data_IF_383274707058
#
_entry.id   IF_383274707058
#
_cell.length_a   1.000
_cell.length_b   1.000
_cell.length_c   1.000
_cell.angle_alpha   90.00
_cell.angle_beta   90.00
_cell.angle_gamma   90.00
#
_symmetry.space_group_name_H-M   'P 1'
#
loop_
_entity.id
_entity.type
_entity.pdbx_description
1 polymer ?
#
# COMPACT_ATOMS: atom_id res chain seq x y z
N UNK A 1 -81.61 -30.78 -17.15
CA UNK A 1 -80.35 -31.15 -18.54
C UNK A 1 -79.52 -29.72 -18.13
N UNK A 2 -78.27 -30.56 -18.06
CA UNK A 2 -76.96 -29.28 -17.97
C UNK A 2 -76.88 -28.37 -17.25
N UNK A 3 -76.17 -28.29 -16.09
CA UNK A 3 -74.59 -28.74 -15.91
C UNK A 3 -73.66 -27.78 -16.82
N UNK A 4 -73.04 -26.88 -16.05
CA UNK A 4 -72.19 -25.80 -16.33
C UNK A 4 -72.51 -24.14 -16.41
N UNK A 5 -72.30 -23.29 -15.83
CA UNK A 5 -71.00 -22.90 -15.49
C UNK A 5 -71.38 -21.36 -14.38
N UNK A 6 -70.37 -21.08 -13.44
CA UNK A 6 -70.36 -19.55 -12.58
C UNK A 6 -70.02 -20.38 -11.32
N UNK A 7 -68.56 -20.93 -11.43
CA UNK A 7 -67.96 -20.66 -10.26
C UNK A 7 -66.13 -20.29 -10.60
N UNK A 8 -65.88 -19.33 -10.64
CA UNK A 8 -64.38 -18.78 -11.54
C UNK A 8 -64.47 -17.46 -11.18
N UNK A 9 -64.34 -16.70 -9.92
CA UNK A 9 -63.40 -15.68 -9.37
C UNK A 9 -63.10 -15.53 -8.07
N UNK A 10 -62.54 -16.13 -7.71
CA UNK A 10 -61.13 -15.87 -6.11
C UNK A 10 -60.05 -16.42 -6.94
N UNK A 11 -59.24 -15.56 -7.30
CA UNK A 11 -57.84 -15.75 -7.12
C UNK A 11 -57.19 -15.90 -5.63
N UNK A 12 -56.37 -16.85 -5.68
CA UNK A 12 -55.12 -16.78 -4.07
C UNK A 12 -54.33 -15.92 -4.94
N UNK A 13 -54.15 -14.85 -3.98
CA UNK A 13 -52.48 -14.38 -3.53
C UNK A 13 -51.20 -14.79 -4.04
N UNK A 14 -50.98 -15.22 -5.56
CA UNK A 14 -49.62 -15.69 -5.61
C UNK A 14 -48.70 -14.71 -5.07
N UNK A 15 -47.52 -15.39 -3.84
CA UNK A 15 -46.60 -15.31 -3.14
C UNK A 15 -45.82 -14.53 -4.70
N UNK A 16 -45.28 -13.40 -4.11
CA UNK A 16 -43.82 -13.30 -4.96
C UNK A 16 -42.84 -13.91 -4.64
N UNK A 17 -42.85 -14.53 -6.01
CA UNK A 17 -41.01 -15.99 -5.52
C UNK A 17 -40.45 -14.92 -4.90
N UNK A 18 -39.39 -15.09 -3.54
CA UNK A 18 -38.17 -14.23 -3.35
C UNK A 18 -37.12 -14.64 -4.76
N UNK A 19 -37.10 -14.04 -5.59
CA UNK A 19 -35.73 -13.41 -6.39
C UNK A 19 -34.66 -13.79 -5.21
N UNK A 20 -34.22 -15.06 -5.04
CA UNK A 20 -32.78 -15.28 -4.46
C UNK A 20 -31.74 -14.69 -5.13
N UNK A 21 -30.92 -14.18 -3.94
CA UNK A 21 -29.33 -13.26 -4.41
C UNK A 21 -28.67 -14.14 -6.32
N UNK A 22 -28.56 -13.66 -6.85
CA UNK A 22 -27.90 -14.32 -8.46
C UNK A 22 -26.80 -15.73 -7.31
N UNK A 23 -27.17 -17.08 -7.69
CA UNK A 23 -25.85 -17.55 -8.29
C UNK A 23 -24.93 -16.96 -8.51
N UNK A 24 -23.99 -17.08 -7.30
CA UNK A 24 -22.44 -16.38 -8.06
C UNK A 24 -21.54 -17.98 -8.58
N UNK A 25 -21.30 -17.74 -9.79
CA UNK A 25 -21.04 -18.53 -10.98
C UNK A 25 -19.07 -18.80 -10.23
N UNK A 26 -18.79 -19.96 -9.80
CA UNK A 26 -17.90 -20.13 -9.28
C UNK A 26 -16.59 -19.56 -10.26
N UNK A 27 -15.42 -18.74 -9.81
CA UNK A 27 -14.88 -18.50 -10.95
C UNK A 27 -13.71 -19.21 -10.91
N UNK A 28 -12.97 -19.78 -11.97
CA UNK A 28 -12.19 -21.11 -12.26
C UNK A 28 -11.25 -20.48 -10.97
N UNK A 29 -10.65 -21.74 -10.53
CA UNK A 29 -9.13 -21.52 -9.61
C UNK A 29 -8.12 -20.88 -10.35
N UNK A 30 -7.28 -19.94 -9.94
CA UNK A 30 -6.05 -19.33 -10.89
C UNK A 30 -4.94 -21.08 -10.90
N UNK A 31 -4.76 -21.00 -12.50
CA UNK A 31 -3.41 -21.50 -12.54
C UNK A 31 -2.54 -21.24 -11.28
N UNK A 32 -1.48 -22.22 -11.19
CA UNK A 32 -0.19 -22.52 -10.13
C UNK A 32 0.71 -21.74 -10.94
N UNK A 33 0.92 -21.42 -12.09
CA UNK A 33 1.71 -20.83 -12.85
C UNK A 33 1.30 -19.66 -12.90
N UNK A 34 0.05 -19.00 -12.80
CA UNK A 34 -0.75 -17.24 -12.40
C UNK A 34 -0.04 -17.21 -11.40
N UNK A 35 -0.28 -17.68 -10.62
CA UNK A 35 -0.06 -17.57 -9.18
C UNK A 35 1.58 -17.70 -8.72
N UNK A 36 2.09 -17.77 -9.09
CA UNK A 36 3.63 -17.93 -9.19
C UNK A 36 4.67 -16.61 -9.73
N UNK A 37 3.81 -16.37 -11.19
CA UNK A 37 3.92 -14.99 -11.69
C UNK A 37 3.32 -13.58 -10.82
N UNK A 38 2.44 -13.33 -10.45
CA UNK A 38 1.78 -12.97 -9.98
C UNK A 38 2.81 -12.50 -8.68
N UNK A 39 3.38 -13.57 -7.74
CA UNK A 39 4.30 -13.51 -6.40
C UNK A 39 5.62 -13.33 -7.00
N UNK A 40 6.17 -13.24 -8.11
CA UNK A 40 7.26 -13.10 -8.65
C UNK A 40 7.06 -11.48 -9.13
N UNK A 41 6.32 -10.73 -9.39
CA UNK A 41 5.80 -9.85 -10.31
C UNK A 41 6.07 -8.86 -9.00
N UNK A 42 5.19 -9.26 -7.91
CA UNK A 42 4.99 -8.34 -6.92
C UNK A 42 6.39 -8.20 -5.97
N UNK A 43 7.20 -9.47 -6.08
CA UNK A 43 8.38 -9.58 -5.82
C UNK A 43 9.48 -8.48 -5.71
N UNK A 44 9.41 -8.66 -7.17
CA UNK A 44 10.27 -7.79 -8.12
C UNK A 44 10.02 -6.45 -8.16
N UNK A 45 9.20 -6.27 -8.05
CA UNK A 45 8.74 -4.55 -8.43
C UNK A 45 8.85 -3.80 -6.76
N UNK A 46 8.06 -4.77 -5.40
CA UNK A 46 8.50 -4.15 -4.11
C UNK A 46 9.44 -4.23 -4.11
N UNK A 47 10.55 -5.06 -4.13
CA UNK A 47 12.21 -5.07 -3.70
C UNK A 47 13.06 -4.19 -4.37
N UNK A 48 12.72 -3.71 -5.29
CA UNK A 48 12.97 -2.91 -6.16
C UNK A 48 13.12 -1.11 -6.56
N UNK A 49 11.33 -1.14 -6.06
CA UNK A 49 11.08 0.45 -6.13
C UNK A 49 11.37 1.34 -5.35
N UNK A 50 12.12 0.62 -3.94
CA UNK A 50 12.17 2.04 -2.94
C UNK A 50 13.62 2.27 -3.47
N UNK A 51 14.40 1.50 -4.10
CA UNK A 51 15.42 1.88 -4.59
C UNK A 51 15.68 2.83 -5.85
N UNK A 52 14.70 2.31 -6.44
CA UNK A 52 14.17 3.01 -7.60
C UNK A 52 13.76 4.68 -7.25
N UNK A 53 12.81 4.86 -6.45
CA UNK A 53 12.55 6.36 -5.88
C UNK A 53 14.02 6.38 -5.40
N UNK A 54 14.78 6.23 -4.94
CA UNK A 54 15.18 7.08 -3.82
C UNK A 54 16.65 7.71 -5.22
N UNK A 55 16.89 6.68 -6.45
CA UNK A 55 17.57 6.87 -7.45
C UNK A 55 16.83 8.07 -8.16
N UNK A 56 15.56 8.02 -8.53
CA UNK A 56 14.84 9.05 -8.92
C UNK A 56 14.78 10.63 -8.15
N UNK A 57 14.61 10.41 -6.96
CA UNK A 57 14.50 11.39 -5.84
C UNK A 57 16.19 12.32 -5.54
N UNK A 58 17.19 11.28 -6.14
CA UNK A 58 18.59 11.77 -6.22
C UNK A 58 18.53 12.58 -7.72
N UNK A 59 17.52 12.46 -8.65
CA UNK A 59 18.06 13.13 -9.61
C UNK A 59 16.56 14.15 -10.21
N UNK A 60 15.78 13.78 -9.30
CA UNK A 60 14.89 15.14 -8.84
C UNK A 60 13.84 14.83 -7.54
N UNK A 61 14.37 15.34 -6.72
CA UNK A 61 14.18 16.11 -5.64
C UNK A 61 12.62 16.68 -5.12
N UNK A 62 11.77 16.23 -5.87
CA UNK A 62 10.43 16.22 -5.61
C UNK A 62 9.79 14.67 -5.29
N UNK A 63 9.56 14.36 -3.94
CA UNK A 63 8.85 13.17 -3.87
C UNK A 63 7.62 12.96 -4.42
N UNK A 64 6.91 14.17 -4.03
CA UNK A 64 5.65 13.86 -4.15
C UNK A 64 5.24 13.91 -5.51
N UNK A 65 5.50 15.05 -6.95
CA UNK A 65 5.90 14.98 -8.26
C UNK A 65 6.17 13.79 -9.05
N UNK A 66 7.57 12.77 -8.05
CA UNK A 66 7.91 11.71 -8.55
C UNK A 66 6.55 10.21 -8.79
N UNK A 67 6.15 10.45 -7.55
CA UNK A 67 4.96 9.58 -6.64
C UNK A 67 3.58 9.91 -8.33
N UNK A 68 3.29 11.29 -8.06
CA UNK A 68 2.24 11.88 -9.16
C UNK A 68 2.87 11.75 -10.67
N UNK A 69 3.90 11.50 -10.78
CA UNK A 69 4.08 11.07 -12.24
C UNK A 69 3.88 9.54 -12.15
N UNK A 70 4.78 8.60 -11.28
CA UNK A 70 4.33 7.43 -10.92
C UNK A 70 2.55 6.93 -11.61
N UNK A 71 1.79 7.90 -10.23
CA UNK A 71 0.13 7.34 -10.23
C UNK A 71 -0.45 7.50 -11.69
N UNK A 72 -0.31 8.83 -12.49
CA UNK A 72 -0.65 9.56 -13.46
C UNK A 72 -0.37 7.95 -14.54
N UNK A 73 0.66 8.26 -14.64
CA UNK A 73 1.37 7.55 -15.59
C UNK A 73 0.61 5.91 -15.59
N UNK A 74 0.80 5.25 -14.56
CA UNK A 74 -0.26 4.09 -13.98
C UNK A 74 -1.67 3.99 -14.44
N UNK A 75 -2.53 4.99 -14.24
CA UNK A 75 -3.99 5.89 -14.68
C UNK A 75 -4.04 5.98 -16.00
N UNK A 76 -3.55 6.59 -16.78
CA UNK A 76 -3.28 6.69 -18.34
C UNK A 76 -3.13 5.26 -18.96
N UNK A 77 -2.03 5.00 -18.74
CA UNK A 77 -1.68 3.58 -19.32
C UNK A 77 -3.05 2.53 -19.17
N UNK A 78 -3.43 2.02 -17.95
CA UNK A 78 -4.71 1.30 -17.47
C UNK A 78 -5.44 1.87 -18.59
N UNK A 79 -5.88 3.03 -18.39
CA UNK A 79 -7.10 3.70 -18.97
C UNK A 79 -7.15 3.15 -20.70
N UNK A 80 -6.03 3.66 -21.38
CA UNK A 80 -5.73 3.37 -22.79
C UNK A 80 -6.16 1.92 -22.91
N UNK A 81 -5.25 1.02 -22.29
CA UNK A 81 -5.50 -0.45 -22.37
C UNK A 81 -7.09 -0.79 -22.21
N UNK A 82 -7.70 -0.07 -21.03
CA UNK A 82 -8.94 -0.87 -20.90
C UNK A 82 -9.94 -0.33 -22.56
N UNK A 83 -9.48 0.82 -22.80
CA UNK A 83 -10.14 1.55 -24.04
C UNK A 83 -9.98 0.92 -25.23
N UNK A 84 -8.61 0.60 -25.56
CA UNK A 84 -8.18 -0.47 -26.66
C UNK A 84 -8.41 -2.14 -26.22
N UNK A 85 -9.41 -2.60 -24.97
CA UNK A 85 -9.99 -3.71 -24.92
C UNK A 85 -8.85 -4.92 -24.92
N UNK A 86 -7.31 -4.50 -24.13
CA UNK A 86 -6.28 -5.08 -24.17
C UNK A 86 -6.23 -5.83 -22.96
N UNK A 87 -6.72 -4.94 -21.73
CA UNK A 87 -7.36 -5.74 -20.14
C UNK A 87 -9.16 -5.43 -19.71
N UNK A 88 -9.35 -6.17 -19.01
CA UNK A 88 -10.67 -6.01 -18.40
C UNK A 88 -10.86 -5.05 -17.72
N UNK A 89 -11.23 -3.70 -17.44
CA UNK A 89 -11.38 -2.39 -16.48
C UNK A 89 -12.55 -2.35 -16.77
N UNK A 90 -13.45 -2.17 -15.69
CA UNK A 90 -14.58 -1.71 -15.54
C UNK A 90 -14.94 -0.38 -16.13
N UNK A 91 -16.00 -0.01 -16.63
CA UNK A 91 -16.48 1.08 -17.10
C UNK A 91 -16.06 2.32 -15.93
N UNK A 92 -15.44 3.52 -16.07
CA UNK A 92 -15.13 4.60 -14.44
C UNK A 92 -16.67 5.42 -14.16
N UNK A 93 -16.98 4.81 -13.34
CA UNK A 93 -18.29 5.36 -12.55
C UNK A 93 -17.63 6.09 -11.30
N UNK A 94 -18.36 7.09 -11.25
CA UNK A 94 -18.71 7.97 -9.82
C UNK A 94 -18.99 7.61 -8.43
N UNK A 95 -19.91 6.91 -8.77
CA UNK A 95 -20.42 5.81 -7.51
C UNK A 95 -19.01 4.64 -7.17
N UNK A 96 -18.39 4.17 -7.87
CA UNK A 96 -17.62 3.30 -7.44
C UNK A 96 -15.94 4.70 -6.96
N UNK A 97 -15.46 5.11 -7.39
CA UNK A 97 -14.82 6.38 -7.00
C UNK A 97 -15.28 6.51 -5.56
N UNK A 98 -16.46 7.40 -5.29
CA UNK A 98 -16.68 7.51 -3.83
C UNK A 98 -16.64 6.69 -2.99
N UNK A 99 -16.72 5.46 -3.36
CA UNK A 99 -16.24 4.15 -2.35
C UNK A 99 -15.35 3.70 -2.18
N UNK A 100 -14.46 3.90 -3.43
CA UNK A 100 -12.94 4.12 -2.99
C UNK A 100 -12.55 4.53 -2.51
N UNK A 101 -12.99 6.43 -2.46
CA UNK A 101 -12.24 7.37 -2.17
C UNK A 101 -12.10 7.34 -0.35
N UNK A 102 -12.32 7.01 0.60
CA UNK A 102 -11.85 7.12 1.62
C UNK A 102 -10.43 5.86 1.92
N UNK A 103 -10.75 4.71 1.55
CA UNK A 103 -9.39 4.19 1.55
C UNK A 103 -8.11 4.23 0.68
N UNK A 104 -8.59 5.11 -0.55
CA UNK A 104 -7.30 5.48 -1.74
C UNK A 104 -6.65 6.60 -0.84
N UNK A 105 -7.68 7.42 0.21
CA UNK A 105 -7.26 8.80 0.72
C UNK A 105 -6.17 8.36 1.68
N UNK A 106 -6.42 7.53 2.78
CA UNK A 106 -5.76 7.16 3.67
C UNK A 106 -4.41 6.34 2.99
N UNK A 107 -4.81 5.67 1.75
CA UNK A 107 -3.52 4.95 1.20
C UNK A 107 -2.33 6.43 1.00
N UNK A 108 -3.33 6.96 -0.07
CA UNK A 108 -2.03 8.04 -0.35
C UNK A 108 -1.29 9.29 1.03
N UNK A 109 -2.48 9.36 1.56
CA UNK A 109 -1.71 9.92 2.97
C UNK A 109 -0.24 8.78 3.55
N UNK A 110 -0.90 7.66 3.43
CA UNK A 110 0.57 6.77 3.92
C UNK A 110 1.49 6.93 2.63
N UNK A 111 1.43 7.23 1.95
CA UNK A 111 2.43 7.51 0.43
C UNK A 111 3.19 8.81 1.12
N UNK A 112 2.47 9.77 0.70
CA UNK A 112 2.79 10.95 1.05
C UNK A 112 3.76 11.12 2.80
N UNK A 113 3.59 10.79 3.69
CA UNK A 113 4.08 10.88 5.19
C UNK A 113 4.92 9.31 4.60
N UNK A 114 5.15 8.56 4.14
CA UNK A 114 6.38 8.00 3.96
C UNK A 114 7.41 8.71 2.66
N UNK A 115 6.80 9.53 2.08
CA UNK A 115 8.27 10.42 1.34
C UNK A 115 8.75 11.38 2.03
N UNK A 116 7.67 11.97 2.88
CA UNK A 116 8.53 13.01 3.63
C UNK A 116 9.20 12.51 5.11
N UNK A 117 9.33 11.15 5.25
CA UNK A 117 9.60 10.38 5.72
C UNK A 117 11.13 10.62 5.38
N UNK A 118 11.21 9.62 3.98
CA UNK A 118 12.37 9.35 3.21
C UNK A 118 12.89 10.75 2.92
N UNK A 119 12.39 12.04 2.97
CA UNK A 119 13.19 13.47 2.60
C UNK A 119 13.84 14.07 3.54
N UNK A 120 13.63 13.40 4.98
CA UNK A 120 14.24 14.25 6.20
C UNK A 120 15.01 12.66 6.76
N UNK A 121 15.09 11.54 6.63
CA UNK A 121 15.45 10.48 7.47
C UNK A 121 16.17 9.13 5.45
N UNK A 122 15.90 8.03 6.32
CA UNK A 122 17.00 7.28 6.01
C UNK A 122 15.57 6.01 5.58
N UNK A 123 16.02 4.93 4.36
CA UNK A 123 15.13 3.75 4.11
C UNK A 123 15.09 3.25 5.50
N UNK A 124 16.40 2.86 6.08
CA UNK A 124 16.60 2.21 7.22
C UNK A 124 15.49 2.55 8.67
N UNK A 125 15.42 4.17 8.84
CA UNK A 125 14.73 4.52 9.65
C UNK A 125 13.08 4.24 9.23
N UNK A 126 12.60 4.04 7.82
CA UNK A 126 11.18 3.77 7.39
C UNK A 126 11.03 2.51 7.58
N UNK A 127 12.05 1.53 7.21
CA UNK A 127 11.87 -0.20 7.63
C UNK A 127 11.60 -0.42 9.33
N UNK A 128 12.47 0.84 10.25
CA UNK A 128 12.46 0.42 11.53
C UNK A 128 10.86 1.17 12.14
N UNK A 129 10.37 2.30 12.10
CA UNK A 129 9.29 2.50 12.29
C UNK A 129 8.29 1.99 11.37
N UNK A 130 8.25 1.39 10.52
CA UNK A 130 7.06 0.48 10.03
C UNK A 130 6.78 -1.02 10.59
N UNK A 131 8.30 -1.69 10.96
CA UNK A 131 8.10 -2.50 11.65
C UNK A 131 7.32 -2.91 13.17
N UNK A 132 6.88 -1.64 13.72
CA UNK A 132 6.46 -1.44 14.90
C UNK A 132 5.21 -0.98 14.65
N UNK A 133 4.68 -1.51 13.56
CA UNK A 133 3.24 -1.29 12.75
C UNK A 133 2.11 -2.47 13.30
N UNK A 134 2.53 -3.79 13.62
CA UNK A 134 1.53 -4.65 14.20
C UNK A 134 1.92 -4.75 15.86
N UNK A 135 2.80 -4.11 16.52
CA UNK A 135 2.17 -3.83 17.89
C UNK A 135 1.14 -3.14 18.14
N UNK A 136 0.77 -1.64 17.33
CA UNK A 136 0.13 -0.89 17.25
C UNK A 136 -0.93 -1.41 17.11
N UNK A 137 -1.51 -1.93 16.08
CA UNK A 137 -2.50 -2.64 15.54
C UNK A 137 -2.96 -3.54 16.73
N UNK A 138 -1.81 -4.51 17.32
CA UNK A 138 -2.58 -5.39 18.04
C UNK A 138 -2.98 -4.64 19.30
N UNK A 139 -2.62 -3.72 19.99
CA UNK A 139 -2.86 -2.77 20.94
C UNK A 139 -4.96 -2.09 20.92
N UNK A 140 -4.62 -1.37 19.32
CA UNK A 140 -5.87 -1.07 18.98
C UNK A 140 -6.64 -1.70 18.63
N UNK A 141 -6.60 -3.08 18.11
CA UNK A 141 -7.43 -4.63 18.14
C UNK A 141 -8.18 -4.79 19.25
N UNK A 142 -6.88 -4.82 20.41
CA UNK A 142 -7.58 -5.09 21.64
C UNK A 142 -7.97 -4.19 22.68
N UNK A 143 -7.83 -2.55 22.83
CA UNK A 143 -8.10 -1.91 23.57
C UNK A 143 -9.50 -1.16 22.75
N UNK A 144 -9.53 -1.16 21.33
CA UNK A 144 -10.39 -0.45 20.71
C UNK A 144 -11.97 -1.38 20.09
N UNK A 145 -11.40 -2.76 19.73
CA UNK A 145 -12.22 -3.56 19.23
C UNK A 145 -12.86 -4.75 20.36
N UNK A 146 -12.13 -4.41 21.37
CA UNK A 146 -12.32 -5.76 22.41
C UNK A 146 -11.84 -7.54 21.54
N UNK A 147 -11.05 -7.32 20.93
CA UNK A 147 -9.94 -8.53 20.61
C UNK A 147 -9.45 -9.53 21.86
N UNK A 148 -9.11 -10.93 21.87
CA UNK A 148 -8.46 -11.08 22.88
C UNK A 148 -6.98 -10.71 22.90
N UNK A 149 -7.00 -10.42 24.64
CA UNK A 149 -5.45 -10.35 24.10
C UNK A 149 -4.35 -11.07 23.67
N UNK A 150 -3.06 -11.01 22.54
CA UNK A 150 -2.20 -11.61 22.15
C UNK A 150 -1.57 -12.46 23.30
N UNK A 151 -1.19 -14.07 22.94
CA UNK A 151 -0.70 -15.27 23.79
C UNK A 151 1.01 -14.21 24.01
N UNK A 152 1.23 -15.06 24.89
CA UNK A 152 2.31 -14.82 25.57
C UNK A 152 3.74 -14.48 24.30
N UNK A 153 3.44 -15.96 23.39
CA UNK A 153 4.71 -15.66 22.51
C UNK A 153 4.59 -14.58 21.46
N UNK A 154 3.12 -14.07 21.31
CA UNK A 154 2.64 -13.29 20.24
C UNK A 154 2.85 -11.20 20.92
N UNK A 155 3.28 -11.51 22.30
CA UNK A 155 3.66 -10.39 22.88
C UNK A 155 4.96 -10.20 22.87
N UNK A 156 6.04 -11.23 23.15
CA UNK A 156 7.22 -11.87 23.14
C UNK A 156 7.67 -11.19 21.94
N UNK A 157 6.99 -11.65 20.42
CA UNK A 157 7.50 -10.89 19.32
C UNK A 157 7.33 -9.79 19.11
N UNK A 158 6.16 -9.00 19.84
CA UNK A 158 5.78 -7.62 19.61
C UNK A 158 7.33 -7.11 20.54
N UNK A 159 7.43 -7.88 21.62
CA UNK A 159 8.37 -6.72 22.39
C UNK A 159 9.87 -7.14 21.64
N UNK A 160 9.92 -8.21 21.18
CA UNK A 160 11.70 -8.33 20.17
C UNK A 160 11.53 -6.99 19.48
N UNK A 161 10.28 -6.52 18.54
CA UNK A 161 10.22 -5.99 17.35
C UNK A 161 10.61 -4.65 18.01
N UNK A 162 9.69 -4.10 19.64
CA UNK A 162 10.30 -2.89 19.97
C UNK A 162 10.99 -2.65 20.27
N UNK A 163 12.09 -3.63 20.86
CA UNK A 163 13.89 -3.76 20.73
C UNK A 163 14.56 -3.53 19.89
N UNK A 164 14.59 -4.01 18.82
CA UNK A 164 15.04 -3.89 17.48
C UNK A 164 14.87 -2.24 16.99
N UNK A 165 13.78 -1.85 16.95
CA UNK A 165 13.54 -0.66 16.79
C UNK A 165 14.36 0.27 17.46
N UNK A 166 14.06 0.50 18.96
CA UNK A 166 14.86 1.07 19.74
C UNK A 166 16.76 0.75 19.51
N UNK A 167 17.28 0.15 19.45
CA UNK A 167 18.40 -0.30 19.23
C UNK A 167 18.79 0.29 18.00
N UNK A 168 18.04 -0.01 16.68
CA UNK A 168 18.05 0.60 15.64
C UNK A 168 18.35 2.62 15.89
N UNK A 169 17.18 2.95 16.41
CA UNK A 169 17.15 4.53 16.81
C UNK A 169 18.67 4.95 17.76
N UNK A 170 19.24 3.95 18.35
CA UNK A 170 20.78 4.70 19.07
C UNK A 170 21.93 4.42 17.80
N UNK A 171 21.63 3.54 17.25
CA UNK A 171 23.00 3.44 16.11
C UNK A 171 22.58 4.09 15.23
N UNK A 172 21.55 4.78 14.96
CA UNK A 172 20.91 5.38 13.39
C UNK A 172 21.99 7.21 13.42
N UNK A 173 23.20 6.61 12.92
CA UNK A 173 24.10 7.85 12.26
C UNK A 173 23.59 9.36 11.83
N UNK A 174 22.09 8.82 11.15
CA UNK A 174 21.58 9.82 10.27
C UNK A 174 20.29 10.34 11.35
N UNK A 175 20.09 10.70 12.90
CA UNK A 175 19.24 10.87 13.62
C UNK A 175 18.85 12.21 12.83
N UNK A 176 17.40 12.95 12.53
CA UNK A 176 16.45 13.87 12.51
C UNK A 176 15.58 14.07 13.25
N UNK A 177 15.21 14.88 14.00
CA UNK A 177 13.93 14.84 14.90
C UNK A 177 12.88 14.95 13.60
N UNK A 178 12.99 15.77 12.36
CA UNK A 178 12.04 16.40 11.58
C UNK A 178 11.36 14.72 11.10
N UNK A 179 12.82 14.52 10.44
CA UNK A 179 12.36 12.63 10.13
C UNK A 179 12.12 11.77 10.98
N UNK A 180 11.84 11.51 12.70
CA UNK A 180 11.57 10.96 13.49
C UNK A 180 9.86 11.08 13.52
N UNK A 181 10.02 12.89 13.36
CA UNK A 181 8.50 13.31 13.56
C UNK A 181 7.78 12.84 12.49
N UNK A 182 7.86 12.79 11.43
CA UNK A 182 7.15 12.20 10.07
C UNK A 182 7.21 10.67 10.00
N UNK A 183 8.14 10.51 11.00
CA UNK A 183 7.80 8.54 10.98
C UNK A 183 6.67 7.53 11.78
N UNK A 184 6.57 9.38 13.28
CA UNK A 184 5.05 8.68 13.82
C UNK A 184 3.76 9.22 13.41
N UNK A 185 4.16 10.03 12.34
CA UNK A 185 3.07 10.53 11.92
C UNK A 185 2.56 9.34 10.66
N UNK A 186 3.62 9.13 9.99
CA UNK A 186 3.25 7.67 9.29
C UNK A 186 3.07 6.84 9.58
N UNK A 187 3.24 6.95 11.18
CA UNK A 187 3.05 4.91 11.58
C UNK A 187 1.73 5.32 12.05
N UNK A 188 0.96 6.54 12.31
CA UNK A 188 -0.20 6.40 12.85
C UNK A 188 -1.12 6.21 11.70
N UNK A 189 -0.64 7.09 10.27
CA UNK A 189 -1.38 6.80 9.12
C UNK A 189 -1.42 5.07 8.71
N UNK A 190 -0.41 4.94 8.62
CA UNK A 190 -0.37 2.95 7.98
C UNK A 190 -1.66 2.57 9.26
N UNK A 191 -0.89 2.18 10.58
CA UNK A 191 -1.97 1.88 11.56
C UNK A 191 -4.03 2.28 10.67
N UNK A 192 -3.96 3.07 10.84
CA UNK A 192 -5.17 3.82 10.69
C UNK A 192 -5.57 3.36 9.08
N UNK A 193 -5.12 2.95 8.46
CA UNK A 193 -4.64 2.18 6.92
C UNK A 193 -5.29 0.61 6.92
N UNK A 194 -4.48 0.35 7.85
CA UNK A 194 -4.72 -1.33 8.48
C UNK A 194 -5.82 -1.66 8.47
N UNK A 195 -6.29 -0.16 9.70
CA UNK A 195 -7.59 -1.21 10.51
C UNK A 195 -9.31 -1.07 9.42
N UNK A 196 -8.88 0.12 8.93
CA UNK A 196 -9.55 0.56 7.67
C UNK A 196 -9.90 0.12 6.44
N UNK A 197 -8.71 -0.16 5.90
CA UNK A 197 -8.72 -1.13 5.23
C UNK A 197 -9.42 -2.71 5.04
N UNK A 198 -9.74 -3.34 6.12
CA UNK A 198 -11.12 -4.31 6.28
C UNK A 198 -11.72 -3.89 6.21
N UNK A 199 -12.13 -2.48 6.42
CA UNK A 199 -13.83 -2.22 6.52
C UNK A 199 -14.70 -2.13 5.33
N UNK A 200 -13.18 -1.61 4.02
CA UNK A 200 -13.97 -1.13 3.12
C UNK A 200 -13.46 -2.35 1.57
N UNK A 201 -12.89 -3.12 1.70
CA UNK A 201 -12.74 -3.60 0.75
C UNK A 201 -13.61 -4.70 0.52
N UNK A 202 -13.83 -5.20 1.40
CA UNK A 202 -14.95 -6.25 1.83
C UNK A 202 -16.07 -6.15 0.04
N UNK A 203 -16.56 -4.77 0.07
CA UNK A 203 -18.14 -4.13 -0.12
C UNK A 203 -17.67 -3.80 -1.87
N UNK A 204 -16.38 -3.72 -1.94
CA UNK A 204 -16.15 -3.15 -3.72
C UNK A 204 -16.15 -4.42 -4.83
N UNK A 205 -16.79 -4.37 -5.50
CA UNK A 205 -16.87 -5.73 -7.07
C UNK A 205 -16.09 -4.21 -8.41
N UNK A 206 -14.49 -5.19 -8.48
CA UNK A 206 -14.18 -4.55 -9.24
C UNK A 206 -12.91 -5.42 -9.68
N UNK A 207 -12.53 -5.55 -11.25
CA UNK A 207 -11.17 -6.27 -11.91
C UNK A 207 -10.27 -6.07 -10.70
N UNK A 208 -9.15 -6.13 -11.20
CA UNK A 208 -7.96 -5.53 -10.67
C UNK A 208 -7.75 -4.91 -11.17
N UNK A 209 -7.17 -4.85 -12.47
CA UNK A 209 -7.41 -3.33 -13.39
C UNK A 209 -8.06 -2.04 -12.94
N UNK A 210 -9.28 -2.63 -12.84
CA UNK A 210 -10.30 -1.63 -12.10
C UNK A 210 -9.70 -0.66 -10.93
N UNK A 211 -9.34 -2.05 -9.88
CA UNK A 211 -8.88 -1.12 -8.57
C UNK A 211 -7.57 -0.62 -8.90
N UNK A 212 -6.61 -0.82 -9.93
CA UNK A 212 -5.37 -0.15 -10.28
C UNK A 212 -5.91 1.06 -10.58
N UNK A 213 -7.19 1.85 -11.76
CA UNK A 213 -7.26 2.65 -12.53
C UNK A 213 -7.55 3.25 -11.25
N UNK A 214 -8.87 3.05 -10.92
CA UNK A 214 -9.96 3.99 -9.26
C UNK A 214 -8.36 4.88 -8.84
N UNK A 215 -7.76 3.74 -7.52
CA UNK A 215 -6.48 3.98 -6.82
C UNK A 215 -6.02 4.85 -7.56
N UNK A 216 -5.46 4.74 -8.44
CA UNK A 216 -4.45 6.03 -8.83
C UNK A 216 -5.03 6.83 -9.48
N UNK A 217 -6.08 7.59 -10.37
CA UNK A 217 -7.06 7.83 -10.38
C UNK A 217 -6.84 9.54 -9.06
N UNK A 218 -7.23 8.44 -8.12
CA UNK A 218 -7.99 9.04 -6.76
C UNK A 218 -6.54 9.94 -6.25
N UNK A 219 -5.42 8.66 -6.04
CA UNK A 219 -4.15 9.54 -5.86
C UNK A 219 -3.10 10.65 -6.67
N UNK A 220 -3.45 10.47 -8.08
CA UNK A 220 -3.57 12.07 -8.59
C UNK A 220 -4.68 12.83 -8.46
N UNK A 221 -5.63 12.86 -8.04
CA UNK A 221 -6.60 14.03 -7.66
C UNK A 221 -6.21 14.44 -6.54
N UNK A 222 -5.45 14.10 -5.60
CA UNK A 222 -5.12 14.02 -4.09
C UNK A 222 -3.35 15.05 -4.11
N UNK A 223 -2.66 14.72 -5.49
CA UNK A 223 -1.22 15.37 -5.23
C UNK A 223 -1.87 17.04 -5.39
N UNK A 224 -1.92 17.99 -5.87
CA UNK A 224 -2.43 19.02 -6.05
C UNK A 224 -2.59 19.52 -4.43
N UNK A 225 -3.37 19.00 -3.67
CA UNK A 225 -3.35 19.50 -2.39
C UNK A 225 -2.32 18.98 -1.50
N UNK A 226 -1.24 18.24 -1.70
CA UNK A 226 -0.22 17.86 -1.01
C UNK A 226 0.71 17.99 -1.46
N UNK A 227 0.76 18.25 -2.18
CA UNK A 227 1.91 19.42 -3.23
C UNK A 227 2.39 20.88 -2.74
N UNK A 228 0.62 21.70 -2.84
CA UNK A 228 0.33 22.80 -1.89
C UNK A 228 1.26 22.77 -0.12
N UNK A 229 0.54 21.65 0.52
CA UNK A 229 0.75 21.61 2.04
C UNK A 229 2.10 21.34 2.41
N UNK A 230 2.91 20.30 1.16
CA UNK A 230 4.71 20.69 1.72
C UNK A 230 5.38 21.29 1.24
N UNK A 231 4.64 22.81 0.30
CA UNK A 231 5.47 23.56 -0.37
C UNK A 231 6.38 23.13 -1.40
N UNK A 232 5.93 21.77 -2.09
CA UNK A 232 6.52 21.42 -3.26
C UNK A 232 6.64 22.28 -4.54
N UNK A 233 4.74 22.23 -4.59
CA UNK A 233 4.08 23.20 -5.67
C UNK A 233 4.83 24.53 -5.91
N UNK A 234 5.30 25.68 -4.42
CA UNK A 234 5.81 26.81 -4.63
C UNK A 234 7.27 26.55 -5.11
N UNK A 235 8.15 25.21 -4.87
CA UNK A 235 9.30 24.88 -5.22
C UNK A 235 9.68 24.63 -6.79
N UNK A 236 8.18 23.76 -7.17
CA UNK A 236 8.24 23.48 -8.73
C UNK A 236 8.07 24.59 -9.86
N UNK A 237 7.22 25.68 -9.05
CA UNK A 237 6.99 26.79 -9.81
C UNK A 237 8.27 27.68 -9.87
N UNK A 238 8.80 27.77 -8.91
CA UNK A 238 10.28 28.33 -8.81
C UNK A 238 11.08 27.77 -9.64
N UNK A 239 11.36 26.86 -9.69
CA UNK A 239 11.95 25.47 -10.67
C UNK A 239 11.60 25.95 -12.41
N UNK A 240 10.65 26.33 -12.64
CA UNK A 240 9.91 26.21 -13.55
C UNK A 240 10.08 27.37 -14.63
N UNK A 241 9.74 28.33 -13.51
CA UNK A 241 10.12 30.16 -13.70
C UNK A 241 11.47 30.48 -13.76
N UNK A 242 12.75 29.66 -13.33
CA UNK A 242 14.15 29.89 -12.72
C UNK A 242 14.16 29.90 -14.21
N UNK A 243 15.66 31.19 -14.18
CA UNK A 243 16.34 31.40 -15.63
C UNK A 243 17.65 30.45 -15.21
N UNK A 244 18.62 29.56 -16.08
CA UNK A 244 19.33 29.19 -15.93
C UNK A 244 20.56 29.38 -15.14
N UNK A 245 20.99 29.08 -14.10
CA UNK A 245 22.17 29.46 -13.58
C UNK A 245 21.42 30.27 -12.37
N UNK A 246 20.58 30.62 -11.70
CA UNK A 246 20.13 31.02 -10.79
C UNK A 246 19.61 30.49 -9.39
N UNK A 247 20.63 30.78 -8.14
CA UNK A 247 20.39 30.21 -7.21
C UNK A 247 18.93 29.64 -6.87
N UNK A 248 18.11 29.05 -6.37
CA UNK A 248 16.80 28.80 -5.98
C UNK A 248 16.60 28.35 -4.57
N UNK A 249 16.44 29.76 -3.76
CA UNK A 249 16.04 29.99 -2.35
C UNK A 249 14.82 28.63 -1.81
N UNK A 250 15.09 27.33 -2.17
CA UNK A 250 14.17 26.38 -1.33
C UNK A 250 14.98 25.35 -1.58
N UNK A 251 14.57 24.43 0.16
CA UNK A 251 15.39 23.36 0.37
C UNK A 251 14.96 21.88 -0.79
N UNK A 252 14.19 22.06 -1.34
CA UNK A 252 14.06 21.27 -2.76
C UNK A 252 14.44 21.39 -3.81
N UNK A 253 15.41 22.76 -4.03
CA UNK A 253 15.62 23.37 -5.40
C UNK A 253 17.05 23.20 -5.91
N UNK A 254 18.17 22.95 -4.31
CA UNK A 254 19.63 23.18 -4.32
C UNK A 254 20.10 22.08 -5.08
N UNK A 255 20.45 22.10 -6.06
CA UNK A 255 21.32 21.05 -6.94
C UNK A 255 20.53 20.62 -7.88
N UNK A 256 19.21 20.69 -8.58
CA UNK A 256 18.48 19.92 -9.69
C UNK A 256 19.40 20.04 -11.06
N UNK A 257 19.66 18.85 -11.66
CA UNK A 257 20.01 18.67 -12.57
C UNK A 257 19.06 19.10 -13.64
N UNK A 258 19.92 19.40 -14.82
CA UNK A 258 18.91 19.97 -16.04
C UNK A 258 18.25 18.93 -16.52
N UNK A 259 16.76 18.77 -16.90
CA UNK A 259 15.94 18.13 -17.14
C UNK A 259 16.35 17.20 -18.43
N UNK A 260 17.44 16.14 -18.49
CA UNK A 260 17.96 15.49 -19.53
C UNK A 260 17.56 14.05 -19.03
N UNK A 261 18.29 12.97 -19.94
CA UNK A 261 18.49 11.67 -19.93
C UNK A 261 18.47 11.20 -18.31
N UNK A 262 19.46 11.76 -17.58
CA UNK A 262 19.99 11.64 -15.71
C UNK A 262 18.42 11.57 -15.24
N UNK A 263 17.91 12.66 -15.52
CA UNK A 263 16.12 12.17 -14.48
C UNK A 263 15.41 11.89 -15.60
N UNK A 264 15.25 11.54 -16.08
CA UNK A 264 13.98 10.81 -17.32
C UNK A 264 14.39 9.23 -17.25
N UNK A 265 15.72 8.53 -17.05
CA UNK A 265 15.60 7.63 -17.14
C UNK A 265 15.19 6.96 -16.05
N UNK A 266 15.67 7.36 -14.36
CA UNK A 266 15.20 6.69 -13.18
C UNK A 266 13.54 7.22 -13.28
N UNK A 267 13.20 8.57 -13.64
CA UNK A 267 11.97 8.49 -13.29
C UNK A 267 11.16 7.51 -14.43
N UNK A 268 11.33 7.15 -15.30
CA UNK A 268 10.50 6.63 -16.23
C UNK A 268 10.49 5.11 -15.48
N UNK A 269 11.93 4.76 -15.22
CA UNK A 269 11.85 3.48 -14.27
C UNK A 269 10.80 3.10 -13.55
N UNK A 270 11.15 4.23 -12.54
CA UNK A 270 10.17 3.93 -11.46
C UNK A 270 8.43 4.01 -11.81
N UNK A 271 8.53 4.72 -12.73
CA UNK A 271 7.00 4.44 -13.16
C UNK A 271 6.19 3.28 -14.02
N UNK A 272 7.49 2.70 -14.74
CA UNK A 272 7.38 0.95 -15.07
C UNK A 272 7.11 0.19 -14.05
N UNK A 273 8.07 0.49 -12.58
CA UNK A 273 7.62 -0.84 -11.74
C UNK A 273 6.81 -0.62 -10.96
N UNK A 274 6.03 1.08 -10.73
CA UNK A 274 4.84 1.55 -10.26
C UNK A 274 3.61 0.92 -11.04
N UNK A 275 3.43 1.37 -12.54
CA UNK A 275 2.35 -0.10 -13.02
C UNK A 275 2.22 -1.57 -12.38
N UNK A 276 4.04 -2.05 -12.77
CA UNK A 276 3.94 -3.31 -12.26
C UNK A 276 3.48 -3.74 -10.57
N UNK A 277 3.49 -3.03 -9.69
CA UNK A 277 3.67 -2.96 -8.44
C UNK A 277 2.14 -3.05 -8.24
N UNK A 278 1.45 -2.08 -9.09
CA UNK A 278 0.12 -1.52 -8.48
C UNK A 278 -0.55 -2.54 -9.02
N UNK A 279 -0.54 -3.31 -10.33
CA UNK A 279 -1.36 -4.36 -11.03
C UNK A 279 -1.01 -5.55 -9.90
N UNK A 280 0.10 -6.28 -9.65
CA UNK A 280 0.91 -6.94 -9.12
C UNK A 280 0.20 -7.39 -7.73
N UNK A 281 -0.14 -5.69 -7.11
CA UNK A 281 -0.21 -6.02 -5.06
C UNK A 281 -1.85 -6.68 -5.59
N UNK A 282 -2.78 -6.06 -5.91
CA UNK A 282 -3.64 -6.55 -6.44
C UNK A 282 -4.06 -7.68 -6.90
N UNK A 283 -3.75 -8.18 -8.03
CA UNK A 283 -3.84 -9.48 -8.57
C UNK A 283 -3.13 -10.32 -7.08
N UNK A 284 -2.06 -10.13 -6.60
CA UNK A 284 -1.76 -11.42 -5.79
C UNK A 284 -2.74 -11.29 -4.50
N UNK A 285 -3.14 -10.26 -3.78
CA UNK A 285 -4.27 -10.52 -3.03
C UNK A 285 -5.63 -11.16 -3.39
N UNK A 286 -5.94 -10.92 -4.78
CA UNK A 286 -7.16 -11.63 -5.13
C UNK A 286 -6.78 -13.10 -5.17
N UNK A 287 -5.13 -14.06 -5.67
CA UNK A 287 -5.31 -15.04 -5.18
C UNK A 287 -4.23 -15.90 -4.58
N UNK A 288 -3.87 -15.25 -3.32
CA UNK A 288 -3.85 -15.59 -2.09
C UNK A 288 -3.93 -15.08 -1.26
N UNK A 289 -3.63 -16.09 0.31
CA UNK A 289 -4.33 -15.38 1.25
C UNK A 289 -3.71 -14.24 1.89
N UNK A 290 -4.50 -13.41 2.47
CA UNK A 290 -3.89 -12.45 3.38
C UNK A 290 -2.87 -13.15 4.32
N UNK A 291 -2.39 -13.89 4.75
CA UNK A 291 -1.46 -14.11 5.56
C UNK A 291 -0.17 -14.68 4.58
N UNK A 292 -0.23 -15.42 3.61
CA UNK A 292 0.43 -15.53 2.29
C UNK A 292 0.93 -14.43 1.58
N UNK A 293 0.31 -13.39 1.38
CA UNK A 293 1.18 -12.16 1.69
C UNK A 293 1.69 -10.79 2.05
N UNK A 294 1.19 -11.35 2.90
CA UNK A 294 2.21 -10.34 4.19
C UNK A 294 3.17 -11.03 4.34
N UNK A 295 2.92 -12.38 4.28
CA UNK A 295 4.56 -13.37 4.43
C UNK A 295 5.81 -13.11 3.10
N UNK A 296 5.00 -12.98 2.10
CA UNK A 296 5.52 -12.49 0.53
C UNK A 296 6.19 -10.93 1.13
N UNK A 297 5.23 -9.99 1.40
CA UNK A 297 5.79 -8.67 1.73
C UNK A 297 7.02 -8.55 2.76
N UNK A 298 6.80 -9.89 3.71
CA UNK A 298 8.13 -9.44 4.72
C UNK A 298 9.33 -9.90 3.85
N UNK A 299 9.70 -11.04 2.96
CA UNK A 299 10.34 -11.47 2.19
C UNK A 299 11.19 -10.27 1.18
N UNK A 300 9.56 -9.55 0.63
CA UNK A 300 10.22 -8.56 -0.33
C UNK A 300 10.81 -7.09 0.44
N UNK A 301 10.74 -7.14 2.23
CA UNK A 301 11.43 -6.20 2.65
C UNK A 301 13.07 -6.28 3.19
N UNK A 302 13.28 -7.81 3.15
CA UNK A 302 14.57 -8.51 3.19
C UNK A 302 15.41 -8.12 1.89
N UNK A 303 14.48 -8.55 0.62
CA UNK A 303 15.51 -8.49 -0.30
C UNK A 303 15.55 -6.50 -0.79
N UNK A 304 14.45 -5.73 -0.51
CA UNK A 304 15.00 -4.39 -0.29
C UNK A 304 15.98 -4.00 0.32
N UNK A 305 16.25 -4.29 1.53
CA UNK A 305 17.15 -4.43 2.54
C UNK A 305 18.56 -4.58 1.73
N UNK A 306 18.77 -5.34 1.28
CA UNK A 306 19.89 -6.43 0.10
C UNK A 306 19.97 -5.94 -0.68
N UNK A 307 19.08 -5.29 -1.70
CA UNK A 307 19.40 -4.46 -2.53
C UNK A 307 20.34 -2.99 -2.38
N UNK A 308 19.36 -2.55 -1.26
CA UNK A 308 19.38 -1.07 -0.75
C UNK A 308 21.23 -1.21 -0.24
N UNK A 309 21.97 -1.97 0.52
CA UNK A 309 22.74 -2.34 0.82
C UNK A 309 23.83 -2.30 -0.40
N UNK A 310 23.68 -2.69 -1.08
CA UNK A 310 24.37 -3.55 -2.84
C UNK A 310 24.42 -2.48 -3.68
N UNK A 311 23.14 -1.30 -3.44
CA UNK A 311 23.55 -0.48 -4.44
C UNK A 311 23.59 0.83 -4.33
N UNK A 312 24.51 0.97 -2.79
CA UNK A 312 24.24 2.53 -1.97
C UNK A 312 25.71 2.45 -1.29
N UNK A 313 26.57 3.22 -1.06
CA UNK A 313 27.88 2.91 -0.38
C UNK A 313 27.57 3.46 1.20
N UNK A 314 26.60 4.66 1.13
CA UNK A 314 26.00 5.29 2.47
C UNK A 314 24.53 4.35 3.34
N UNK A 315 25.10 3.36 3.90
CA UNK A 315 24.52 2.66 4.52
C UNK A 315 24.53 2.76 6.35
N UNK A 316 23.51 1.97 6.69
CA UNK A 316 23.38 2.26 8.17
C UNK A 316 24.92 1.72 8.51
N UNK A 317 25.34 2.00 9.72
CA UNK A 317 25.90 0.96 10.23
C UNK A 317 25.45 -0.42 10.90
N UNK A 318 26.81 -1.28 10.97
CA UNK A 318 26.27 -2.79 11.01
C UNK A 318 25.76 -2.99 11.75
N UNK A 319 25.75 -2.29 13.82
CA UNK A 319 24.16 -2.32 14.39
C UNK A 319 23.35 -2.31 13.87
N UNK A 320 23.03 -0.94 12.87
CA UNK A 320 21.56 -0.54 13.02
C UNK A 320 20.99 -1.51 11.76
N UNK A 321 21.84 -1.97 10.74
CA UNK A 321 21.68 -2.82 10.00
C UNK A 321 20.95 -4.40 10.98
N UNK A 322 21.72 -4.80 11.93
CA UNK A 322 21.61 -6.26 12.86
C UNK A 322 20.24 -5.76 13.25
N UNK A 323 20.09 -4.33 13.53
CA UNK A 323 19.00 -4.57 14.50
C UNK A 323 17.44 -4.21 13.85
N UNK A 324 17.81 -3.59 12.18
CA UNK A 324 16.46 -4.15 11.14
C UNK A 324 16.41 -5.07 10.92
N UNK A 325 17.60 -6.08 10.81
CA UNK A 325 17.32 -7.70 10.33
C UNK A 325 16.76 -8.23 11.86
N UNK A 326 16.59 -8.00 13.04
CA UNK A 326 15.82 -8.31 14.24
C UNK A 326 14.57 -7.82 14.23
N UNK A 327 14.58 -6.52 13.70
CA UNK A 327 13.02 -6.08 13.35
C UNK A 327 12.04 -6.66 12.46
N UNK A 328 12.89 -7.45 11.52
CA UNK A 328 12.10 -8.49 10.40
C UNK A 328 12.04 -9.54 10.58
N UNK A 329 13.05 -10.06 11.86
CA UNK A 329 12.89 -11.38 11.88
C UNK A 329 11.60 -11.68 12.89
N UNK A 330 11.53 -10.94 13.86
CA UNK A 330 10.79 -10.77 14.94
C UNK A 330 9.06 -10.67 14.41
N UNK A 331 9.06 -9.50 13.27
CA UNK A 331 7.84 -9.13 12.84
C UNK A 331 7.39 -10.21 11.85
N UNK A 332 8.29 -11.69 11.52
CA UNK A 332 7.54 -12.66 10.40
C UNK A 332 7.25 -13.87 11.90
N UNK A 333 7.92 -14.24 12.70
CA UNK A 333 7.66 -14.77 14.47
C UNK A 333 6.52 -14.27 14.89
N UNK A 334 6.41 -13.05 15.27
CA UNK A 334 4.35 -12.32 15.23
C UNK A 334 3.69 -12.64 14.10
N UNK A 335 3.71 -12.78 13.05
CA UNK A 335 3.06 -12.78 12.11
C UNK A 335 2.35 -14.58 12.24
N UNK A 336 3.30 -15.73 12.27
CA UNK A 336 2.93 -16.91 12.92
C UNK A 336 2.62 -17.51 13.73
N UNK A 337 2.88 -16.72 14.94
CA UNK A 337 2.54 -16.21 16.38
C UNK A 337 1.02 -16.02 16.51
N UNK A 338 0.43 -14.78 15.71
CA UNK A 338 -0.63 -13.98 15.86
C UNK A 338 -1.83 -15.05 15.20
N UNK A 339 -1.09 -15.50 14.15
CA UNK A 339 -1.99 -16.84 13.17
C UNK A 339 -2.50 -18.08 13.94
N UNK A 340 -1.61 -18.04 14.99
CA UNK A 340 -1.77 -19.34 15.67
C UNK A 340 -2.73 -19.01 16.48
N UNK A 341 -2.30 -17.84 17.31
CA UNK A 341 -3.90 -16.82 18.27
C UNK A 341 -5.08 -16.90 17.62
N UNK A 342 -5.58 -16.35 16.88
CA UNK A 342 -6.15 -16.26 15.49
C UNK A 342 -7.13 -17.24 15.57
N UNK A 343 -6.39 -18.17 15.21
CA UNK A 343 -7.25 -20.09 14.74
C UNK A 343 -7.68 -20.06 16.15
N UNK A 344 -7.24 -20.33 17.48
CA UNK A 344 -7.58 -20.48 18.87
C UNK A 344 -8.31 -20.02 19.34
N UNK A 345 -8.68 -18.37 19.41
CA UNK A 345 -9.90 -17.62 19.26
C UNK A 345 -10.76 -18.09 18.63
N UNK A 346 -11.13 -18.67 17.15
CA UNK A 346 -12.44 -19.00 16.70
C UNK A 346 -12.94 -20.54 17.55
N UNK A 347 -11.57 -21.11 17.68
CA UNK A 347 -12.32 -22.64 18.39
C UNK A 347 -12.97 -22.59 19.50
N UNK A 348 -13.00 -21.58 20.23
CA UNK A 348 -13.37 -21.08 21.74
C UNK A 348 -14.80 -20.69 21.67
N UNK A 349 -15.64 -21.96 22.37
CA UNK A 349 -17.52 -21.92 21.66
C UNK A 349 -18.17 -20.93 22.95
N UNK A 350 -18.35 -19.62 22.12
CA UNK A 350 -19.06 -18.31 22.69
C UNK A 350 -18.73 -17.07 22.26
N UNK A 351 -18.44 -16.91 21.46
CA UNK A 351 -18.08 -15.57 20.75
C UNK A 351 -18.79 -14.91 19.44
N UNK A 352 -19.77 -14.76 19.43
CA UNK A 352 -20.93 -14.99 18.50
C UNK A 352 -21.38 -12.81 19.10
#
# INVERSE_FOLDING_TARGET
MQQETSEKNREPLLEEGAMGPPKEVPKPEPSGAYVLLLVCMYATCSSTLSVVNKWALLALPFPGVVTACQFLTTAVVVYFLGKFRVVDVDAFRWEKLKAMAPINVVFYLAIFTNGQVLTYSTVETFIAFRSLTPLLVSGVDTLVRGEAPPSRRTAACLLLIALGAVSYARDDANFSVRGYAWACVYLVVIVTEMVYAKHVTATINLSTWGLVLYQNAIAVALWPLASFLSGEFRALSLLLNAKPGEPLDSPFARDVPPLGLSTLVPLATSCVLAIGISFSAWGTRSVISATQFTVLGVACKLATVAINVLAWSHHASLGAQASIVLCIVASVLYQQSAKRDRAAAKTLPGAH
#
